data_IF_757764617865
#
_entry.id   IF_757764617865
#
_cell.length_a   1.000
_cell.length_b   1.000
_cell.length_c   1.000
_cell.angle_alpha   90.00
_cell.angle_beta   90.00
_cell.angle_gamma   90.00
#
_symmetry.space_group_name_H-M   'P 1'
#
loop_
_entity.id
_entity.type
_entity.pdbx_description
1 polymer ?
#
# COMPACT_ATOMS: atom_id res chain seq x y z
N UNK A 1 4.90 -2.23 20.50
CA UNK A 1 5.62 -1.91 19.51
C UNK A 1 5.07 -0.75 19.24
N UNK A 2 5.60 0.39 18.99
CA UNK A 2 4.92 1.65 18.39
C UNK A 2 4.67 1.48 17.11
N UNK A 3 3.63 2.32 16.06
CA UNK A 3 3.04 1.84 15.14
C UNK A 3 2.60 3.19 14.53
N UNK A 4 3.08 3.59 12.90
CA UNK A 4 2.86 4.67 12.87
C UNK A 4 1.77 3.92 11.05
N UNK A 5 0.67 4.92 11.20
CA UNK A 5 -0.04 4.75 9.49
C UNK A 5 -0.41 6.05 9.08
N UNK A 6 0.11 6.35 7.75
CA UNK A 6 -0.20 7.50 7.21
C UNK A 6 -1.26 7.01 5.76
N UNK A 7 -2.32 7.88 5.90
CA UNK A 7 -3.64 7.38 4.59
C UNK A 7 -3.91 8.20 4.52
N UNK A 8 -3.70 8.71 2.81
CA UNK A 8 -3.86 9.15 1.75
C UNK A 8 -5.28 9.48 1.06
N UNK A 9 -6.35 10.06 1.15
CA UNK A 9 -7.76 9.82 0.57
C UNK A 9 -7.14 9.67 -1.07
N UNK A 10 -7.62 8.80 -1.87
CA UNK A 10 -7.00 8.86 -3.30
C UNK A 10 -8.53 7.99 -4.43
N UNK A 11 -8.97 8.05 -5.35
CA UNK A 11 -9.52 7.32 -6.41
C UNK A 11 -9.41 5.86 -5.97
N UNK A 12 -10.85 5.27 -6.40
CA UNK A 12 -11.16 3.95 -6.57
C UNK A 12 -11.32 4.13 -8.00
N UNK A 13 -10.97 2.78 -8.72
CA UNK A 13 -11.39 2.50 -10.59
C UNK A 13 -13.15 3.08 -10.14
N UNK A 14 -13.60 3.66 -10.97
CA UNK A 14 -15.03 3.85 -11.10
C UNK A 14 -15.31 3.58 -12.69
N UNK A 15 -14.63 3.79 -13.69
CA UNK A 15 -14.38 3.03 -15.35
C UNK A 15 -13.03 2.65 -16.01
N UNK A 16 -13.23 1.44 -15.80
CA UNK A 16 -12.01 0.68 -16.32
C UNK A 16 -11.20 0.90 -17.64
N UNK A 17 -12.29 1.54 -18.50
CA UNK A 17 -11.48 1.89 -19.67
C UNK A 17 -11.00 3.72 -19.82
N UNK A 18 -11.67 4.10 -18.98
CA UNK A 18 -11.35 5.43 -18.62
C UNK A 18 -10.30 6.60 -18.19
N UNK A 19 -10.50 5.39 -16.74
CA UNK A 19 -9.69 5.67 -15.73
C UNK A 19 -7.90 5.09 -15.40
N UNK A 20 -7.40 6.16 -15.51
CA UNK A 20 -5.62 6.07 -15.39
C UNK A 20 -5.00 5.75 -14.07
N UNK A 21 -5.50 7.16 -12.65
CA UNK A 21 -4.90 7.40 -12.08
C UNK A 21 -5.27 6.40 -10.87
N UNK A 22 -6.02 5.24 -10.95
CA UNK A 22 -5.81 3.93 -9.77
C UNK A 22 -4.76 3.34 -10.41
N UNK A 23 -4.72 2.81 -11.89
CA UNK A 23 -3.31 1.78 -12.19
C UNK A 23 -2.02 2.44 -11.82
N UNK A 24 -1.77 4.13 -12.28
CA UNK A 24 -0.94 4.43 -11.86
C UNK A 24 -0.67 4.80 -9.84
N UNK A 25 -1.70 4.74 -9.02
CA UNK A 25 -1.66 4.51 -7.70
C UNK A 25 -1.27 2.93 -7.13
N UNK A 26 -1.94 2.13 -8.32
CA UNK A 26 -1.10 0.65 -7.94
C UNK A 26 0.32 0.28 -8.35
N UNK A 27 0.61 0.83 -9.37
CA UNK A 27 2.32 0.72 -9.54
C UNK A 27 3.15 1.57 -9.31
N UNK A 28 2.77 2.74 -8.20
CA UNK A 28 2.63 3.34 -6.82
C UNK A 28 3.90 2.62 -5.95
N UNK A 29 2.21 2.22 -5.26
CA UNK A 29 2.51 0.88 -4.64
C UNK A 29 3.09 0.01 -4.19
N UNK A 30 3.60 -0.58 -5.64
CA UNK A 30 4.74 -1.67 -5.69
C UNK A 30 6.19 -1.11 -6.30
N UNK A 31 6.14 0.29 -6.66
CA UNK A 31 7.05 1.21 -6.62
C UNK A 31 7.91 0.91 -4.90
N UNK A 32 6.82 1.27 -4.32
CA UNK A 32 7.01 1.75 -2.86
C UNK A 32 7.79 0.37 -1.96
N UNK A 33 6.34 -0.53 -2.26
CA UNK A 33 6.74 -1.90 -1.25
C UNK A 33 6.41 -3.37 -2.36
N UNK A 34 6.59 -3.28 -2.87
CA UNK A 34 5.73 -4.62 -4.11
C UNK A 34 6.91 -5.84 -3.96
N UNK A 35 8.04 -5.80 -3.17
CA UNK A 35 9.16 -6.72 -3.37
C UNK A 35 10.31 -6.16 -2.25
N UNK A 36 11.05 -6.90 -1.57
CA UNK A 36 11.86 -7.08 -0.54
C UNK A 36 13.15 -5.77 -1.26
N UNK A 37 13.12 -5.43 -2.52
CA UNK A 37 14.21 -4.16 -2.94
C UNK A 37 13.39 -3.30 -3.09
N UNK A 38 12.17 -2.92 -2.72
CA UNK A 38 10.97 -1.52 -2.90
C UNK A 38 11.87 -0.29 -2.19
N UNK A 39 11.26 0.62 -2.57
CA UNK A 39 11.85 1.58 -2.09
C UNK A 39 12.18 1.90 -0.24
N UNK A 40 10.63 1.34 0.05
CA UNK A 40 10.52 1.71 1.58
C UNK A 40 11.90 0.85 2.35
N UNK A 41 11.44 -0.51 1.88
CA UNK A 41 11.89 -1.87 2.49
C UNK A 41 13.55 -1.68 2.50
N UNK A 42 14.21 -1.04 1.03
CA UNK A 42 15.69 -0.83 1.20
C UNK A 42 16.07 0.63 1.88
N UNK A 43 15.56 1.82 1.54
CA UNK A 43 16.10 2.85 2.74
C UNK A 43 15.53 2.70 3.44
N UNK A 44 14.42 2.62 4.32
CA UNK A 44 14.07 2.30 5.79
C UNK A 44 14.85 1.18 6.55
N UNK A 45 14.80 0.65 5.88
CA UNK A 45 14.70 -0.92 6.79
C UNK A 45 16.65 -1.52 6.56
N UNK A 46 16.77 -1.29 5.19
CA UNK A 46 18.16 -2.07 5.29
C UNK A 46 19.26 -0.90 5.21
N UNK A 47 18.78 0.33 4.75
CA UNK A 47 20.32 1.18 4.46
C UNK A 47 20.12 2.02 5.81
N UNK A 48 18.79 2.99 5.67
CA UNK A 48 19.00 3.95 7.05
C UNK A 48 18.64 2.99 8.58
N UNK A 49 18.20 1.98 8.54
CA UNK A 49 17.61 1.44 9.82
C UNK A 49 17.30 2.13 10.70
N UNK A 50 16.00 3.02 10.38
CA UNK A 50 15.00 3.75 10.96
C UNK A 50 13.82 2.72 11.19
N UNK A 51 13.34 2.14 10.21
CA UNK A 51 12.16 0.81 10.70
C UNK A 51 12.74 -0.18 10.81
N UNK A 52 11.72 -1.31 11.08
CA UNK A 52 11.87 -2.95 11.52
C UNK A 52 11.17 -2.85 10.75
N UNK A 53 9.58 -2.36 9.88
CA UNK A 53 9.06 -2.80 8.79
C UNK A 53 8.45 -1.17 8.13
N UNK A 54 8.51 -1.70 7.03
CA UNK A 54 7.48 -0.04 6.34
C UNK A 54 7.11 -0.81 4.98
N UNK A 55 5.72 -0.58 5.30
CA UNK A 55 4.77 -1.62 4.09
C UNK A 55 4.03 -0.05 3.66
N UNK A 56 3.46 -0.28 2.06
CA UNK A 56 2.45 0.66 1.31
C UNK A 56 1.42 -0.58 1.04
N UNK A 57 0.02 0.19 0.79
CA UNK A 57 -1.05 -0.48 0.20
C UNK A 57 -1.97 0.32 -0.16
N UNK A 58 -2.49 -0.23 -1.42
CA UNK A 58 -3.57 0.92 -2.05
C UNK A 58 -4.85 -0.51 -2.52
N UNK A 59 -5.42 0.32 -2.77
CA UNK A 59 -6.57 -0.90 -3.74
C UNK A 59 -7.55 -0.26 -4.24
N UNK A 60 -7.34 -0.21 -5.81
CA UNK A 60 -8.16 0.70 -6.88
C UNK A 60 -9.49 -0.27 -7.16
N UNK A 61 -9.66 -1.40 -6.75
CA UNK A 61 -11.26 -2.26 -6.76
C UNK A 61 -11.93 -1.84 -5.58
N UNK A 62 -12.78 -0.53 -5.33
CA UNK A 62 -13.57 -0.62 -4.18
C UNK A 62 -15.24 0.27 -4.82
N UNK A 63 -15.60 0.20 -3.67
CA UNK A 63 -16.86 0.60 -3.85
C UNK A 63 -17.36 1.67 -4.14
N UNK A 64 -16.80 2.60 -3.05
CA UNK A 64 -16.55 3.75 -2.63
C UNK A 64 -14.75 4.05 -3.03
N UNK A 65 -13.99 5.83 -2.69
CA UNK A 65 -12.88 6.24 -2.87
C UNK A 65 -12.20 5.66 -1.88
N UNK A 66 -10.51 5.48 -2.19
CA UNK A 66 -10.15 4.36 -1.50
C UNK A 66 -9.16 5.14 -0.57
N UNK A 67 -8.40 4.47 -0.17
CA UNK A 67 -7.27 5.03 0.61
C UNK A 67 -5.93 4.17 0.00
N UNK A 68 -5.01 5.45 0.31
CA UNK A 68 -3.29 4.97 -0.13
C UNK A 68 -2.63 4.95 1.52
N UNK A 69 -2.19 3.69 1.73
CA UNK A 69 -1.67 3.47 2.88
C UNK A 69 -0.23 3.41 3.15
N UNK A 70 0.31 4.29 4.37
CA UNK A 70 1.65 4.08 4.42
C UNK A 70 1.67 3.57 6.00
N UNK A 71 2.68 2.96 6.05
CA UNK A 71 2.66 2.07 7.60
C UNK A 71 3.98 1.50 8.07
N UNK A 72 4.25 2.04 9.05
CA UNK A 72 5.63 1.46 9.52
C UNK A 72 5.73 1.26 10.85
N UNK A 73 6.76 0.08 11.31
CA UNK A 73 6.94 0.08 12.85
C UNK A 73 8.78 0.94 12.95
N UNK A 74 8.96 1.71 14.62
CA UNK A 74 10.04 2.56 13.91
C UNK A 74 11.00 0.90 15.09
N UNK A 75 12.40 1.38 14.49
CA UNK A 75 13.26 0.33 14.80
C UNK A 75 13.95 1.01 16.11
N UNK A 76 14.15 -0.12 17.32
CA UNK A 76 14.67 0.13 18.39
C UNK A 76 15.42 1.35 18.88
N UNK A 77 15.31 2.66 19.72
CA UNK A 77 15.70 3.60 19.22
C UNK A 77 15.28 4.85 18.71
N UNK A 78 14.41 4.63 17.91
CA UNK A 78 14.02 5.38 16.93
C UNK A 78 12.62 6.19 17.40
N UNK A 79 12.01 7.28 16.96
CA UNK A 79 10.91 7.83 17.55
C UNK A 79 10.24 8.17 15.96
N UNK A 80 8.83 7.92 16.33
CA UNK A 80 7.63 8.11 15.56
C UNK A 80 7.79 8.95 14.34
N UNK A 81 8.58 10.60 15.17
CA UNK A 81 8.66 11.36 14.20
C UNK A 81 9.23 11.60 13.07
N UNK A 82 10.77 10.96 13.52
CA UNK A 82 11.72 10.10 12.54
C UNK A 82 11.43 9.24 11.59
N UNK A 83 10.53 8.48 11.86
CA UNK A 83 9.62 7.57 10.82
C UNK A 83 8.84 8.56 10.07
N UNK A 84 7.65 8.91 11.02
CA UNK A 84 6.95 10.24 9.86
C UNK A 84 7.87 10.63 8.54
N UNK A 85 8.62 11.47 8.86
CA UNK A 85 9.75 12.59 8.35
C UNK A 85 10.13 11.78 6.92
N UNK A 86 10.64 10.54 7.22
CA UNK A 86 11.26 9.38 6.62
C UNK A 86 10.26 8.99 5.45
N UNK A 87 9.25 8.32 6.27
CA UNK A 87 8.52 8.18 4.66
C UNK A 87 7.56 9.17 4.15
N UNK A 88 7.75 10.30 4.72
CA UNK A 88 7.22 11.62 3.60
C UNK A 88 8.66 11.88 2.85
N UNK A 89 9.83 11.63 3.47
CA UNK A 89 11.07 12.05 2.35
C UNK A 89 10.85 11.44 0.71
N UNK A 90 10.68 9.55 1.10
CA UNK A 90 10.03 9.07 0.26
C UNK A 90 9.37 8.75 -0.71
N UNK A 91 7.95 9.92 -0.30
CA UNK A 91 7.32 10.27 -0.99
C UNK A 91 7.43 11.63 -1.70
N UNK A 92 8.22 11.98 -1.40
CA UNK A 92 8.74 13.91 -1.54
C UNK A 92 9.41 13.60 -2.90
N UNK A 93 10.64 12.25 -2.85
CA UNK A 93 11.50 11.87 -3.82
C UNK A 93 10.84 11.28 -4.97
N UNK A 94 10.12 10.95 -4.67
CA UNK A 94 9.20 10.48 -6.00
C UNK A 94 8.35 11.47 -6.63
N UNK A 95 7.80 12.59 -5.93
CA UNK A 95 7.72 14.07 -6.61
C UNK A 95 8.27 14.87 -7.10
N UNK A 96 9.79 15.22 -6.48
CA UNK A 96 10.75 15.89 -6.86
C UNK A 96 11.48 15.32 -8.04
N UNK A 97 11.73 13.76 -8.05
CA UNK A 97 12.52 13.22 -9.03
C UNK A 97 11.98 12.48 -9.91
N UNK A 98 11.25 11.68 -9.50
CA UNK A 98 10.33 10.57 -10.34
C UNK A 98 10.46 9.49 -10.39
N UNK A 99 10.45 8.49 -11.05
CA UNK A 99 11.10 7.02 -11.18
C UNK A 99 11.81 7.12 -12.83
N UNK A 100 12.43 5.85 -12.80
CA UNK A 100 13.56 5.56 -13.26
C UNK A 100 12.56 4.89 -14.99
N UNK A 101 12.46 4.81 -15.93
CA UNK A 101 12.51 4.24 -17.29
C UNK A 101 12.63 2.07 -16.31
N UNK A 102 13.77 2.04 -16.39
CA UNK A 102 14.10 1.03 -15.75
C UNK A 102 13.71 0.03 -14.25
N UNK A 103 13.32 1.49 -13.59
CA UNK A 103 12.60 0.79 -12.27
C UNK A 103 11.19 0.78 -12.74
N UNK A 104 10.42 1.42 -13.22
CA UNK A 104 8.68 1.41 -13.53
C UNK A 104 8.73 -0.04 -15.06
N UNK A 105 9.32 0.06 -15.42
CA UNK A 105 9.92 -1.39 -16.74
C UNK A 105 9.83 -2.72 -15.78
N UNK A 106 10.69 -2.70 -14.21
CA UNK A 106 10.94 -3.78 -13.85
C UNK A 106 9.90 -4.03 -12.93
N UNK A 107 8.99 -2.87 -11.82
CA UNK A 107 7.66 -2.90 -11.21
C UNK A 107 6.70 -3.42 -12.11
N UNK A 108 6.19 -2.82 -13.16
CA UNK A 108 5.11 -3.02 -14.01
C UNK A 108 5.25 -4.72 -14.33
N UNK A 109 6.15 -5.28 -14.61
CA UNK A 109 6.60 -6.96 -15.04
C UNK A 109 6.43 -7.50 -13.61
N UNK A 110 6.55 -7.32 -12.67
CA UNK A 110 6.37 -7.69 -11.27
C UNK A 110 4.76 -7.73 -10.91
N UNK A 111 4.58 -6.47 -11.18
CA UNK A 111 2.35 -6.21 -10.74
C UNK A 111 1.79 -7.27 -11.92
N UNK A 112 2.53 -7.33 -13.01
CA UNK A 112 1.46 -8.24 -14.28
C UNK A 112 1.83 -10.17 -13.58
N UNK A 113 2.78 -9.83 -13.81
CA UNK A 113 3.25 -11.39 -12.98
C UNK A 113 2.34 -11.85 -11.74
N UNK A 114 1.99 -11.47 -10.90
CA UNK A 114 1.71 -11.01 -9.77
C UNK A 114 0.31 -11.35 -9.96
N UNK A 115 -0.61 -10.77 -11.01
CA UNK A 115 -1.93 -10.69 -11.07
C UNK A 115 -1.86 -12.22 -12.14
N UNK A 116 -1.15 -12.55 -13.13
CA UNK A 116 -0.95 -13.64 -14.10
C UNK A 116 -1.11 -15.19 -12.88
N UNK A 117 0.19 -14.98 -11.84
CA UNK A 117 0.28 -16.21 -11.21
C UNK A 117 -1.29 -16.55 -10.52
N UNK A 118 -1.63 -15.45 -9.81
CA UNK A 118 -3.19 -15.38 -9.04
C UNK A 118 -4.08 -15.84 -9.99
N UNK A 119 -4.10 -15.96 -10.97
CA UNK A 119 -4.85 -16.95 -11.77
C UNK A 119 -4.75 -18.45 -11.93
N UNK A 120 -3.95 -18.91 -11.47
CA UNK A 120 -3.44 -20.75 -10.99
C UNK A 120 -4.45 -21.41 -10.04
N UNK A 121 -4.70 -20.13 -8.99
CA UNK A 121 -5.54 -20.24 -7.88
C UNK A 121 -7.62 -20.18 -8.51
N UNK A 122 -8.15 -21.00 -8.49
CA UNK A 122 -9.69 -21.22 -8.16
C UNK A 122 -10.32 -20.34 -7.73
N UNK A 123 -9.44 -20.43 -6.28
CA UNK A 123 -9.90 -19.82 -5.07
C UNK A 123 -9.96 -17.74 -5.37
N UNK A 124 -8.62 -17.95 -5.88
CA UNK A 124 -8.15 -16.64 -5.94
C UNK A 124 -9.11 -15.62 -7.66
N UNK A 125 -9.47 -16.54 -8.36
CA UNK A 125 -9.75 -16.46 -9.37
C UNK A 125 -11.33 -15.97 -9.18
N UNK A 126 -12.16 -16.67 -8.13
CA UNK A 126 -13.58 -16.59 -7.91
C UNK A 126 -13.48 -15.19 -6.79
N UNK A 127 -12.70 -15.12 -5.75
CA UNK A 127 -12.51 -13.59 -5.22
C UNK A 127 -12.30 -12.01 -5.72
N UNK A 128 -11.38 -12.58 -6.93
CA UNK A 128 -11.30 -11.28 -8.09
C UNK A 128 -12.75 -10.93 -8.55
N UNK A 129 -13.39 -12.21 -9.31
CA UNK A 129 -14.91 -12.06 -10.24
C UNK A 129 -16.06 -11.74 -8.74
N UNK A 130 -16.03 -11.95 -7.49
CA UNK A 130 -16.41 -11.48 -6.61
C UNK A 130 -16.49 -10.41 -6.27
N UNK A 131 -15.14 -9.55 -6.09
CA UNK A 131 -15.09 -8.18 -6.00
C UNK A 131 -15.15 -7.12 -7.13
N UNK A 132 -14.38 -7.74 -8.54
CA UNK A 132 -15.55 -7.00 -9.38
C UNK A 132 -16.66 -6.41 -9.15
N UNK A 133 -17.41 -7.68 -9.21
CA UNK A 133 -18.87 -7.55 -9.69
C UNK A 133 -19.67 -6.68 -8.08
N UNK A 134 -19.37 -7.27 -6.94
CA UNK A 134 -19.64 -6.62 -5.71
C UNK A 134 -18.92 -4.88 -5.68
N UNK A 135 -18.55 -4.54 -6.87
CA UNK A 135 -17.96 -3.22 -6.37
C UNK A 135 -18.53 -2.48 -7.31
N UNK A 136 -19.44 -2.92 -8.40
CA UNK A 136 -19.91 -2.42 -9.10
C UNK A 136 -19.13 -2.27 -10.58
N UNK A 137 -18.28 -3.35 -10.52
CA UNK A 137 -16.89 -3.44 -11.79
C UNK A 137 -17.35 -4.48 -12.46
N UNK A 138 -17.16 -4.80 -14.13
CA UNK A 138 -17.40 -6.36 -14.49
C UNK A 138 -16.38 -6.96 -14.44
N UNK A 139 -16.15 -8.45 -13.74
CA UNK A 139 -15.21 -9.32 -14.38
C UNK A 139 -14.33 -9.13 -15.27
N UNK A 140 -15.49 -9.08 -16.71
CA UNK A 140 -14.72 -8.81 -17.99
C UNK A 140 -13.81 -7.93 -18.15
N UNK A 141 -13.94 -6.77 -17.43
CA UNK A 141 -12.68 -5.74 -17.31
C UNK A 141 -11.42 -6.32 -16.61
N UNK A 142 -10.99 -7.33 -16.39
CA UNK A 142 -10.29 -7.82 -15.61
C UNK A 142 -8.65 -7.83 -16.21
N UNK A 143 -9.31 -8.32 -17.16
CA UNK A 143 -7.99 -7.88 -18.61
C UNK A 143 -7.85 -6.67 -19.12
N UNK A 144 -8.62 -5.27 -18.85
CA UNK A 144 -8.46 -4.43 -18.94
C UNK A 144 -7.65 -4.02 -18.15
N UNK A 145 -7.84 -4.03 -16.66
CA UNK A 145 -6.89 -3.94 -15.49
C UNK A 145 -4.95 -4.18 -16.38
N UNK A 146 -5.10 -5.04 -16.69
CA UNK A 146 -3.36 -5.76 -16.92
C UNK A 146 -2.95 -4.82 -18.06
N UNK A 147 -3.72 -4.61 -19.06
CA UNK A 147 -3.36 -3.35 -20.20
C UNK A 147 -3.29 -2.08 -19.80
N UNK A 148 -4.15 -1.49 -18.84
CA UNK A 148 -3.87 -0.04 -18.02
C UNK A 148 -2.72 0.00 -17.47
N UNK A 149 -1.88 -0.92 -16.50
CA UNK A 149 -1.41 -0.98 -15.94
C UNK A 149 0.52 -0.67 -16.66
N UNK A 150 0.26 -1.77 -18.06
CA UNK A 150 1.08 -1.29 -18.99
C UNK A 150 1.74 -0.24 -19.26
N UNK A 151 0.47 0.54 -19.57
CA UNK A 151 0.45 2.00 -20.11
C UNK A 151 0.67 2.95 -19.06
N UNK A 152 0.86 2.63 -17.75
CA UNK A 152 1.02 3.56 -17.26
C UNK A 152 3.03 4.16 -17.12
N UNK A 153 2.94 5.42 -17.21
CA UNK A 153 4.09 6.34 -17.87
C UNK A 153 4.63 6.64 -16.40
N UNK A 154 6.11 7.54 -16.01
CA UNK A 154 6.51 7.87 -15.14
C UNK A 154 6.44 9.03 -14.64
N UNK A 155 5.61 10.07 -15.41
CA UNK A 155 4.86 11.32 -15.74
C UNK A 155 3.70 11.14 -14.62
N UNK A 156 2.98 9.93 -15.21
CA UNK A 156 1.69 9.28 -14.40
C UNK A 156 1.87 9.10 -13.14
N UNK A 157 3.02 8.53 -12.69
CA UNK A 157 3.28 8.00 -11.28
C UNK A 157 3.58 9.49 -10.75
N UNK A 158 4.45 10.31 -11.11
CA UNK A 158 4.05 11.85 -10.51
C UNK A 158 3.13 12.59 -10.30
N UNK A 159 2.57 12.40 -11.04
CA UNK A 159 1.37 12.99 -11.28
C UNK A 159 0.28 12.70 -9.95
N UNK A 160 0.17 11.46 -9.91
CA UNK A 160 -0.72 10.77 -8.69
C UNK A 160 -0.18 11.17 -7.40
N UNK A 161 1.56 11.52 -7.72
CA UNK A 161 2.08 11.65 -6.28
C UNK A 161 1.66 12.85 -5.86
N UNK A 162 2.05 13.81 -6.78
CA UNK A 162 2.10 15.52 -6.48
C UNK A 162 0.71 15.88 -6.03
N UNK A 163 -0.61 15.19 -6.85
CA UNK A 163 -2.01 15.16 -6.78
C UNK A 163 -2.18 14.97 -5.45
N UNK A 164 -2.18 13.45 -5.08
CA UNK A 164 -2.80 12.96 -3.80
C UNK A 164 -1.98 12.90 -2.22
N UNK A 165 -0.74 12.93 -2.09
CA UNK A 165 0.15 13.00 -1.56
C UNK A 165 -0.04 14.17 -0.37
N UNK A 166 -0.91 15.31 -0.36
CA UNK A 166 -0.35 16.35 0.24
C UNK A 166 -1.51 16.18 1.65
N UNK A 167 -0.98 16.93 2.55
CA UNK A 167 -1.78 17.54 3.48
C UNK A 167 -3.31 17.41 3.67
N UNK A 168 -3.78 18.00 3.14
CA UNK A 168 -5.42 17.88 2.91
C UNK A 168 -6.20 16.49 2.91
N UNK A 169 -5.55 15.84 2.56
CA UNK A 169 -5.70 14.40 1.95
C UNK A 169 -5.10 13.21 3.32
N UNK A 170 -4.39 13.47 4.27
CA UNK A 170 -3.74 13.23 5.25
C UNK A 170 -4.39 13.01 6.43
N UNK A 171 -4.53 11.73 7.07
CA UNK A 171 -4.80 11.14 8.07
C UNK A 171 -3.68 10.42 8.54
N UNK A 172 -2.96 10.61 9.96
CA UNK A 172 -2.20 10.26 10.83
C UNK A 172 -2.70 9.68 11.93
N UNK A 173 -2.73 8.13 12.61
CA UNK A 173 -3.01 7.01 13.38
C UNK A 173 -1.19 6.62 14.08
N UNK A 174 -1.14 7.01 15.48
CA UNK A 174 -0.53 6.89 15.81
C UNK A 174 -0.55 5.64 17.13
N UNK A 175 0.05 4.28 17.02
CA UNK A 175 -0.31 3.75 18.20
C UNK A 175 0.89 3.95 19.50
N UNK A 176 0.20 4.43 20.63
CA UNK A 176 1.46 4.48 21.64
C UNK A 176 1.27 3.02 23.07
N UNK A 177 2.24 2.52 22.78
CA UNK A 177 1.97 1.29 23.59
C UNK A 177 1.90 1.84 24.76
N UNK A 178 0.92 1.42 25.97
CA UNK A 178 0.90 1.60 27.22
C UNK A 178 1.55 0.43 28.03
N UNK A 179 2.47 0.88 28.87
CA UNK A 179 2.69 -0.28 29.54
C UNK A 179 1.64 -1.03 30.16
N UNK A 180 1.97 -2.77 30.31
CA UNK A 180 0.74 -3.57 30.77
C UNK A 180 0.89 -3.17 32.02
N UNK A 181 -0.35 -3.00 32.92
CA UNK A 181 -0.39 -2.99 34.44
C UNK A 181 -0.42 -4.59 34.62
N UNK A 182 0.79 -4.63 35.70
CA UNK A 182 0.68 -5.88 36.12
C UNK A 182 -0.26 -6.22 36.77
N UNK A 183 -1.89 -6.14 36.06
CA UNK A 183 -2.90 -6.98 37.21
C UNK A 183 -2.83 -8.29 37.13
N UNK A 184 -3.12 -8.97 38.07
CA UNK A 184 -3.10 -10.54 38.05
C UNK A 184 -3.78 -11.21 37.17
N UNK A 185 -3.15 -12.26 36.97
CA UNK A 185 -3.77 -12.96 36.12
C UNK A 185 -5.32 -13.53 36.37
N UNK A 186 -6.56 -13.37 35.67
CA UNK A 186 -7.67 -13.42 36.21
C UNK A 186 -8.10 -14.77 36.47
N UNK A 187 -8.10 -15.06 37.83
CA UNK A 187 -8.44 -16.39 38.09
C UNK A 187 -9.39 -17.02 37.25
N UNK A 188 -9.19 -17.73 36.68
CA UNK A 188 -10.33 -18.73 35.97
C UNK A 188 -10.82 -19.49 36.80
N UNK A 189 -12.31 -18.91 36.68
CA UNK A 189 -12.97 -19.42 38.06
C UNK A 189 -13.06 -21.08 37.39
N UNK A 190 -12.08 -22.30 38.44
CA UNK A 190 -12.10 -23.47 38.44
C UNK A 190 -13.43 -24.16 38.45
N UNK A 191 -14.26 -24.01 37.60
CA UNK A 191 -15.68 -24.77 37.70
C UNK A 191 -16.30 -24.76 36.53
N UNK A 192 -15.41 -25.37 35.74
CA UNK A 192 -16.67 -26.34 34.33
C UNK A 192 -15.49 -27.20 33.76
N UNK A 193 -15.51 -28.34 34.83
CA UNK A 193 -15.80 -29.95 34.18
C UNK A 193 -16.62 -30.55 33.85
N UNK A 194 -16.99 -30.63 32.64
CA UNK A 194 -17.70 -31.88 32.20
C UNK A 194 -17.59 -32.15 30.70
#
# INVERSE_FOLDING_TARGET
LPYLIMSYHVPSIKNTAADWEPYALEVLESILDGHASARLNKTLVRENQIANSADASYSGVSRGPSMFFLSAVPRVGKTIEELEQALRNEIEKIIKLGVTEEELVRVKAQVIAGHVYQRDSIFSQAMQIGRFESTGLSYRDIDTLLEKIKMVSTEQIREVATKYFIEDNLTIAILDPQPLDQKKPAMIPSGLRH
#
